data_IF_145267760237
#
_entry.id   IF_145267760237
#
_cell.length_a   1.000
_cell.length_b   1.000
_cell.length_c   1.000
_cell.angle_alpha   90.00
_cell.angle_beta   90.00
_cell.angle_gamma   90.00
#
_symmetry.space_group_name_H-M   'P 1'
#
loop_
_entity.id
_entity.type
_entity.pdbx_description
1 polymer ?
#
# COMPACT_ATOMS: atom_id res chain seq x y z
N UNK A 1 7.86 -17.94 18.76
CA UNK A 1 7.36 -17.24 17.23
C UNK A 1 7.92 -16.13 17.53
N UNK A 2 8.80 -15.93 15.72
CA UNK A 2 9.20 -14.64 16.02
C UNK A 2 10.69 -14.42 16.80
N UNK A 3 11.38 -15.23 17.13
CA UNK A 3 12.73 -15.40 17.84
C UNK A 3 12.43 -15.22 19.97
N UNK A 4 10.91 -15.33 19.65
CA UNK A 4 10.65 -15.07 21.17
C UNK A 4 9.97 -13.41 21.67
N UNK A 5 10.31 -13.09 20.36
CA UNK A 5 9.88 -11.27 20.74
C UNK A 5 8.29 -11.64 20.86
N UNK A 6 7.87 -11.49 19.68
CA UNK A 6 6.25 -11.40 19.73
C UNK A 6 5.60 -12.65 19.50
N UNK A 7 3.95 -13.12 19.94
CA UNK A 7 3.86 -14.04 19.44
C UNK A 7 2.74 -14.03 18.14
N UNK A 8 2.53 -15.01 17.24
CA UNK A 8 2.35 -15.25 16.04
C UNK A 8 0.49 -14.62 16.32
N UNK A 9 -0.31 -15.18 17.51
CA UNK A 9 -1.05 -14.53 17.63
C UNK A 9 -1.51 -13.03 17.89
N UNK A 10 -0.31 -12.24 18.41
CA UNK A 10 -0.52 -10.80 18.45
C UNK A 10 0.05 -10.19 17.46
N UNK A 11 0.54 -10.93 16.00
CA UNK A 11 0.89 -10.74 14.82
C UNK A 11 -0.40 -10.23 13.95
N UNK A 12 -0.88 -11.55 14.07
CA UNK A 12 -2.06 -11.48 13.96
C UNK A 12 -3.38 -10.61 14.06
N UNK A 13 -3.71 -9.97 15.30
CA UNK A 13 -4.57 -9.29 15.89
C UNK A 13 -3.89 -7.56 15.26
N UNK A 14 -2.11 -7.58 15.72
CA UNK A 14 -1.90 -6.58 15.34
C UNK A 14 -2.44 -5.97 13.76
N UNK A 15 -2.43 -7.04 12.73
CA UNK A 15 -2.60 -7.05 11.22
C UNK A 15 -4.47 -7.01 10.96
N UNK A 16 -4.88 -7.19 11.63
CA UNK A 16 -6.48 -6.90 11.97
C UNK A 16 -7.11 -5.77 12.47
N UNK A 17 -6.18 -5.34 12.92
CA UNK A 17 -6.70 -4.14 13.81
C UNK A 17 -6.21 -2.76 12.71
N UNK A 18 -5.04 -2.92 12.48
CA UNK A 18 -4.23 -1.74 11.98
C UNK A 18 -4.92 -1.95 10.42
N UNK A 19 -5.51 -2.78 10.18
CA UNK A 19 -6.05 -2.82 8.66
C UNK A 19 -7.37 -2.30 8.44
N UNK A 20 -7.69 -2.68 10.09
CA UNK A 20 -9.56 -2.41 10.32
C UNK A 20 -9.24 -0.79 10.51
N UNK A 21 -8.69 -0.07 11.23
CA UNK A 21 -8.41 0.98 10.98
C UNK A 21 -8.04 2.29 10.36
N UNK A 22 -7.46 1.91 9.12
CA UNK A 22 -6.90 2.50 7.73
C UNK A 22 -7.51 2.36 7.04
N UNK A 23 -9.22 1.03 6.97
CA UNK A 23 -10.51 1.24 6.26
C UNK A 23 -11.22 2.41 6.65
N UNK A 24 -11.13 2.48 8.06
CA UNK A 24 -12.37 3.44 8.66
C UNK A 24 -11.37 4.50 8.22
N UNK A 25 -10.01 4.86 8.35
CA UNK A 25 -9.82 6.52 8.48
C UNK A 25 -9.98 6.57 6.91
N UNK A 26 -9.41 6.03 6.07
CA UNK A 26 -9.34 5.92 4.22
C UNK A 26 -11.07 6.40 3.92
N UNK A 27 -11.49 5.33 4.37
CA UNK A 27 -13.64 5.47 4.07
C UNK A 27 -13.72 7.22 4.71
N UNK A 28 -13.37 7.59 5.83
CA UNK A 28 -13.73 8.57 6.56
C UNK A 28 -13.19 9.51 5.54
N UNK A 29 -11.90 9.75 5.13
CA UNK A 29 -11.38 10.48 4.00
C UNK A 29 -12.05 10.45 2.77
N UNK A 30 -12.34 9.25 2.47
CA UNK A 30 -13.23 9.42 0.64
C UNK A 30 -15.03 10.07 0.95
N UNK A 31 -15.19 10.26 2.48
CA UNK A 31 -16.94 10.34 2.96
C UNK A 31 -16.26 12.03 2.81
N UNK A 32 -15.33 12.33 3.28
CA UNK A 32 -15.41 14.06 3.33
C UNK A 32 -14.74 14.51 1.97
N UNK A 33 -14.60 13.53 1.58
CA UNK A 33 -13.90 14.34 -0.16
C UNK A 33 -14.99 14.18 -0.92
N UNK A 34 -15.97 13.39 -0.66
CA UNK A 34 -17.27 13.33 -1.63
C UNK A 34 -18.54 13.55 -0.98
N UNK A 35 -18.76 14.23 0.25
CA UNK A 35 -20.20 15.04 0.89
C UNK A 35 -19.99 16.31 0.50
N UNK A 36 -21.19 16.48 -0.48
CA UNK A 36 -21.67 17.91 -0.81
C UNK A 36 -22.24 19.12 -0.06
N UNK A 37 -22.13 18.61 1.52
CA UNK A 37 -22.37 19.68 1.96
C UNK A 37 -21.69 20.47 2.76
N UNK A 38 -19.81 19.88 2.18
CA UNK A 38 -18.61 20.70 1.96
C UNK A 38 -18.52 21.48 0.91
N UNK A 39 -19.41 21.62 -0.21
CA UNK A 39 -18.78 22.21 -1.25
C UNK A 39 -18.57 23.63 -1.54
N UNK A 40 -18.84 24.29 -0.06
CA UNK A 40 -18.93 25.66 -0.21
C UNK A 40 -17.10 25.57 0.75
N UNK A 41 -17.07 24.74 1.71
CA UNK A 41 -15.14 24.17 1.60
C UNK A 41 -14.60 24.07 0.71
N UNK A 42 -14.92 22.93 -0.19
CA UNK A 42 -14.41 22.60 -1.16
C UNK A 42 -14.25 24.00 -2.39
N UNK A 43 -15.28 24.31 -2.66
CA UNK A 43 -14.91 25.70 -3.47
C UNK A 43 -14.20 26.68 -3.39
N UNK A 44 -13.60 26.60 -1.63
CA UNK A 44 -12.83 27.79 -1.18
C UNK A 44 -11.45 26.70 -1.53
N UNK A 45 -11.42 25.99 -1.02
CA UNK A 45 -10.29 25.04 -1.45
C UNK A 45 -9.93 24.70 -2.78
N UNK A 46 -10.81 24.80 -3.69
CA UNK A 46 -10.69 24.56 -5.33
C UNK A 46 -10.28 25.96 -5.63
N UNK A 47 -11.05 27.02 -5.67
CA UNK A 47 -10.44 28.37 -5.93
C UNK A 47 -8.98 29.02 -5.47
N UNK A 48 -8.54 28.42 -5.01
CA UNK A 48 -7.15 28.52 -3.97
C UNK A 48 -6.21 27.72 -4.38
N UNK A 49 -6.33 26.50 -4.77
CA UNK A 49 -5.90 25.34 -5.33
C UNK A 49 -5.67 25.59 -6.90
N UNK A 50 -6.37 26.23 -7.22
CA UNK A 50 -6.32 26.41 -8.86
C UNK A 50 -6.65 25.75 -9.62
N UNK A 51 -7.17 24.16 -9.20
CA UNK A 51 -7.34 23.29 -9.82
C UNK A 51 -8.39 22.03 -9.03
N UNK A 52 -9.23 21.74 -9.51
CA UNK A 52 -10.46 20.79 -8.84
C UNK A 52 -9.86 19.14 -8.68
N UNK A 53 -8.77 19.21 -8.99
CA UNK A 53 -8.08 17.92 -9.43
C UNK A 53 -7.47 17.42 -8.29
N UNK A 54 -7.02 17.89 -7.00
CA UNK A 54 -6.70 18.35 -5.21
C UNK A 54 -7.22 17.11 -4.86
N UNK A 55 -8.56 17.32 -4.85
CA UNK A 55 -9.75 16.40 -4.28
C UNK A 55 -9.36 14.76 -5.06
N UNK A 56 -9.20 14.56 -5.73
CA UNK A 56 -8.94 13.40 -6.70
C UNK A 56 -8.04 12.81 -6.65
N UNK A 57 -7.15 14.11 -6.64
CA UNK A 57 -5.44 13.17 -6.29
C UNK A 57 -6.19 12.24 -4.66
N UNK A 58 -6.17 13.31 -3.54
CA UNK A 58 -6.61 12.33 -2.49
C UNK A 58 -7.19 11.39 -2.37
N UNK A 59 -8.45 11.40 -3.49
CA UNK A 59 -9.03 10.27 -3.33
C UNK A 59 -8.45 8.99 -3.68
N UNK A 60 -7.07 9.09 -4.89
CA UNK A 60 -6.58 7.78 -5.03
C UNK A 60 -5.30 7.74 -4.22
N UNK A 61 -4.99 8.40 -3.18
CA UNK A 61 -4.03 7.99 -1.96
C UNK A 61 -4.85 7.35 -1.04
N UNK A 62 -6.35 7.68 -0.45
CA UNK A 62 -7.15 6.83 0.25
C UNK A 62 -7.26 5.32 -0.12
N UNK A 63 -7.59 5.65 -1.20
CA UNK A 63 -7.64 4.12 -2.55
C UNK A 63 -6.81 3.33 -2.22
N UNK A 64 -5.61 3.13 -2.52
CA UNK A 64 -4.25 2.85 -2.66
C UNK A 64 -3.62 2.23 -1.41
N UNK A 65 -3.64 3.48 -0.34
CA UNK A 65 -3.47 2.74 1.18
C UNK A 65 -4.30 1.61 1.71
N UNK A 66 -6.26 1.92 1.23
CA UNK A 66 -6.73 0.59 2.05
C UNK A 66 -6.14 -0.58 0.90
N UNK A 67 -5.86 -0.66 -0.19
CA UNK A 67 -4.92 -2.12 -0.91
C UNK A 67 -3.85 -2.62 -0.46
N UNK A 68 -3.07 -1.11 0.19
CA UNK A 68 -1.91 -1.82 0.75
C UNK A 68 -2.12 -2.19 2.39
N UNK A 69 -2.75 -1.69 2.87
CA UNK A 69 -3.85 -2.21 4.42
C UNK A 69 -4.05 -3.84 3.74
N UNK A 70 -5.46 -3.82 2.97
CA UNK A 70 -5.63 -5.16 2.67
C UNK A 70 -4.43 -6.44 1.63
N UNK A 71 -3.37 -6.10 1.28
CA UNK A 71 -2.18 -6.68 0.80
C UNK A 71 -1.91 -6.84 2.39
N UNK A 72 -1.13 -6.57 2.76
CA UNK A 72 -0.70 -6.24 3.92
C UNK A 72 -1.19 -7.96 5.23
N UNK A 73 -2.26 -7.65 5.76
CA UNK A 73 -3.31 -8.23 6.36
C UNK A 73 -3.32 -9.81 5.66
N UNK A 74 -3.95 -9.67 4.02
CA UNK A 74 -3.68 -10.80 3.65
C UNK A 74 -2.80 -11.58 3.58
N UNK A 75 -1.30 -11.08 3.27
CA UNK A 75 -0.17 -11.68 3.16
C UNK A 75 0.44 -12.31 4.54
N UNK A 76 0.31 -11.48 5.31
CA UNK A 76 1.28 -10.88 6.96
C UNK A 76 2.61 -11.27 6.54
N UNK A 77 3.19 -10.07 5.97
CA UNK A 77 4.96 -10.36 5.62
C UNK A 77 5.40 -10.51 6.94
N UNK A 78 6.35 -11.37 6.71
CA UNK A 78 7.25 -11.65 7.39
C UNK A 78 8.62 -11.43 7.06
N UNK A 79 9.43 -11.86 7.94
CA UNK A 79 11.49 -11.75 7.55
C UNK A 79 12.12 -11.65 8.84
N UNK A 80 13.03 -12.77 8.20
CA UNK A 80 14.27 -12.80 9.44
C UNK A 80 15.39 -11.99 8.65
N UNK A 81 16.64 -11.76 9.07
CA UNK A 81 17.96 -11.07 8.97
C UNK A 81 18.62 -12.35 9.90
N UNK A 82 19.55 -12.51 8.65
CA UNK A 82 21.32 -12.83 9.21
C UNK A 82 22.00 -12.41 9.04
N UNK A 83 23.20 -12.80 9.46
CA UNK A 83 24.93 -11.90 8.76
C UNK A 83 24.80 -12.26 7.42
N UNK A 84 24.27 -13.12 6.54
CA UNK A 84 24.64 -13.19 4.87
C UNK A 84 23.47 -12.74 4.40
N UNK A 85 22.66 -12.47 4.71
CA UNK A 85 21.33 -12.25 4.10
C UNK A 85 19.82 -12.01 5.20
N UNK A 86 18.96 -11.81 3.88
CA UNK A 86 17.38 -11.25 4.40
C UNK A 86 16.23 -12.36 3.70
N UNK A 87 15.93 -13.12 4.23
CA UNK A 87 14.80 -13.85 3.84
C UNK A 87 13.53 -13.20 3.96
N UNK A 88 12.19 -12.90 3.11
CA UNK A 88 11.23 -12.16 3.36
C UNK A 88 9.82 -13.10 2.82
N UNK A 89 8.99 -13.25 3.24
CA UNK A 89 7.57 -14.30 3.17
C UNK A 89 6.07 -13.56 3.46
N UNK A 90 5.14 -14.03 2.65
CA UNK A 90 3.95 -14.01 3.41
C UNK A 90 3.67 -15.34 4.18
N UNK A 91 3.60 -15.12 5.15
CA UNK A 91 3.42 -15.71 6.30
C UNK A 91 2.25 -16.98 6.20
N UNK A 92 1.02 -16.06 5.33
CA UNK A 92 -0.38 -16.74 5.32
C UNK A 92 -0.21 -17.81 4.01
N UNK A 93 1.18 -17.45 3.24
CA UNK A 93 1.33 -18.19 2.07
C UNK A 93 2.28 -19.47 2.09
N UNK A 94 2.76 -19.91 2.77
CA UNK A 94 3.57 -20.87 3.60
C UNK A 94 3.35 -22.31 3.22
N UNK A 95 1.53 -22.18 2.92
CA UNK A 95 1.09 -23.61 2.69
C UNK A 95 0.74 -23.73 1.57
N UNK A 96 1.04 -22.38 0.22
CA UNK A 96 1.10 -22.52 -1.04
C UNK A 96 2.38 -22.97 -1.39
N UNK A 97 1.99 -23.52 -2.88
CA UNK A 97 3.54 -23.53 -3.70
C UNK A 97 4.41 -22.54 -4.17
N UNK A 98 5.43 -22.55 -4.27
CA UNK A 98 6.74 -21.55 -4.84
C UNK A 98 6.05 -20.21 -5.34
N UNK A 99 5.35 -20.22 -6.18
CA UNK A 99 4.70 -19.70 -7.38
C UNK A 99 4.08 -18.78 -6.80
N UNK A 100 3.25 -19.24 -5.67
CA UNK A 100 2.10 -18.34 -4.88
C UNK A 100 2.46 -17.42 -3.87
N UNK A 101 4.27 -17.79 -3.45
CA UNK A 101 4.40 -17.46 -2.20
C UNK A 101 5.69 -16.07 -2.68
N UNK A 102 5.98 -16.21 -3.99
CA UNK A 102 6.45 -15.37 -4.62
C UNK A 102 5.87 -14.26 -5.17
N UNK A 103 5.12 -14.70 -6.25
CA UNK A 103 3.79 -13.75 -6.55
C UNK A 103 3.01 -12.77 -5.70
N UNK A 104 2.70 -13.33 -4.48
CA UNK A 104 2.45 -12.95 -3.29
C UNK A 104 2.74 -11.80 -2.94
N UNK A 105 4.22 -11.96 -2.62
CA UNK A 105 5.47 -11.29 -2.23
C UNK A 105 5.50 -9.93 -3.24
N UNK A 106 5.92 -10.43 -4.67
CA UNK A 106 6.01 -9.32 -5.74
C UNK A 106 4.88 -8.45 -5.56
N UNK A 107 3.49 -8.89 -5.39
CA UNK A 107 2.36 -8.18 -5.45
C UNK A 107 2.69 -7.23 -4.28
N UNK A 108 2.53 -7.70 -3.15
CA UNK A 108 2.94 -6.96 -1.92
C UNK A 108 4.27 -5.56 -1.84
N UNK A 109 4.79 -5.69 -2.27
CA UNK A 109 6.41 -4.61 -3.12
C UNK A 109 6.01 -3.68 -4.30
N UNK A 110 4.97 -4.24 -5.22
CA UNK A 110 4.49 -3.20 -5.94
C UNK A 110 3.86 -2.48 -5.23
N UNK A 111 2.67 -2.87 -4.06
CA UNK A 111 1.92 -2.24 -3.57
C UNK A 111 2.15 -1.14 -2.73
N UNK A 112 3.27 -1.87 -2.10
CA UNK A 112 4.08 -0.88 -0.81
C UNK A 112 4.94 0.38 -1.58
N UNK A 113 5.40 0.08 -2.58
CA UNK A 113 6.11 0.75 -3.54
C UNK A 113 5.11 2.01 -3.90
N UNK A 114 3.97 2.05 -3.99
CA UNK A 114 3.03 2.66 -4.56
C UNK A 114 2.73 4.16 -3.86
N UNK A 115 3.35 3.98 -2.54
CA UNK A 115 3.02 4.72 -1.14
C UNK A 115 4.46 5.88 -1.88
N UNK A 116 5.82 5.42 -2.58
CA UNK A 116 6.59 6.69 -2.77
C UNK A 116 6.09 7.07 -4.00
N UNK A 117 5.57 6.61 -4.58
CA UNK A 117 5.39 7.90 -6.34
C UNK A 117 4.44 8.40 -6.25
N UNK A 118 3.32 7.69 -5.50
CA UNK A 118 2.13 9.11 -5.35
C UNK A 118 2.50 9.81 -4.12
N UNK A 119 3.19 10.00 -3.32
CA UNK A 119 3.79 10.99 -2.34
C UNK A 119 4.71 11.84 -3.27
N UNK A 120 5.55 11.42 -4.40
CA UNK A 120 6.82 12.03 -5.33
C UNK A 120 5.63 12.85 -6.16
N UNK A 121 4.65 12.10 -6.84
CA UNK A 121 3.64 12.86 -7.56
C UNK A 121 2.86 14.12 -6.93
N UNK A 122 2.29 13.97 -5.40
CA UNK A 122 1.81 15.14 -4.76
C UNK A 122 2.34 16.14 -5.20
N UNK A 123 4.23 15.98 -4.57
CA UNK A 123 5.31 17.09 -4.24
C UNK A 123 5.22 17.66 -5.81
N UNK A 124 5.57 17.07 -7.22
CA UNK A 124 5.31 17.48 -8.35
C UNK A 124 4.43 18.24 -8.40
N UNK A 125 3.06 17.67 -8.26
CA UNK A 125 1.96 18.32 -8.95
C UNK A 125 2.00 19.84 -8.34
N UNK A 126 2.38 19.90 -6.85
CA UNK A 126 1.98 21.13 -6.50
C UNK A 126 3.14 22.11 -6.81
N UNK A 127 4.10 21.70 -7.09
CA UNK A 127 5.42 22.66 -7.86
C UNK A 127 5.29 22.90 -8.50
N UNK A 128 4.20 21.95 -9.94
CA UNK A 128 4.33 22.91 -11.19
C UNK A 128 3.09 23.80 -11.34
N UNK A 129 1.72 23.42 -10.36
CA UNK A 129 0.59 24.10 -9.81
C UNK A 129 1.52 25.84 -9.67
N UNK A 130 2.24 25.41 -8.26
CA UNK A 130 2.62 27.01 -7.59
C UNK A 130 3.66 27.58 -8.69
N UNK A 131 4.39 27.23 -9.57
CA UNK A 131 5.62 27.68 -10.15
C UNK A 131 5.12 28.12 -11.73
N UNK A 132 4.12 26.73 -11.98
CA UNK A 132 3.72 27.06 -13.63
C UNK A 132 5.06 27.43 -14.85
N UNK A 133 5.77 26.38 -14.45
CA UNK A 133 7.38 26.17 -15.35
C UNK A 133 6.90 26.20 -17.15
N UNK A 134 7.27 26.98 -17.84
CA UNK A 134 6.84 26.90 -19.02
C UNK A 134 7.42 25.69 -19.84
N UNK A 135 8.34 24.72 -19.67
CA UNK A 135 8.65 23.17 -20.16
C UNK A 135 7.50 22.43 -19.85
N UNK A 136 6.54 22.78 -19.29
CA UNK A 136 5.68 22.04 -18.52
C UNK A 136 3.96 22.04 -18.87
N UNK A 137 4.41 23.52 -19.90
CA UNK A 137 3.12 23.66 -20.43
C UNK A 137 2.28 22.81 -21.11
N UNK A 138 2.72 21.89 -21.70
CA UNK A 138 2.10 20.68 -22.25
C UNK A 138 1.03 20.08 -21.67
N UNK A 139 1.52 19.89 -20.00
CA UNK A 139 0.73 18.93 -19.43
C UNK A 139 -0.48 19.74 -19.32
N UNK A 140 -0.63 20.86 -18.30
CA UNK A 140 -1.79 21.51 -18.78
C UNK A 140 -2.85 22.11 -19.65
N UNK A 141 -2.24 21.93 -21.24
CA UNK A 141 -2.92 22.18 -22.16
C UNK A 141 -4.40 20.66 -21.76
N UNK A 142 -4.61 19.46 -21.71
CA UNK A 142 -5.21 18.91 -21.03
C UNK A 142 -4.42 17.97 -19.83
N UNK A 143 -4.77 18.97 -18.57
CA UNK A 143 -4.51 18.71 -17.48
C UNK A 143 -4.64 17.04 -16.95
N UNK A 144 -5.87 16.55 -17.00
CA UNK A 144 -6.10 15.36 -16.38
C UNK A 144 -5.66 14.31 -17.80
N UNK A 145 -5.60 14.36 -19.04
CA UNK A 145 -4.98 13.15 -19.63
C UNK A 145 -3.44 12.86 -19.82
N UNK A 146 -3.01 14.23 -19.49
CA UNK A 146 -2.10 14.26 -19.76
C UNK A 146 -0.88 13.92 -18.06
N UNK A 147 -1.37 14.59 -17.17
CA UNK A 147 -1.40 14.11 -15.72
C UNK A 147 -1.23 12.80 -15.55
N UNK A 148 -2.41 11.98 -15.87
CA UNK A 148 -2.83 10.73 -15.78
C UNK A 148 -1.61 9.82 -16.53
N UNK A 149 -1.45 9.98 -17.73
CA UNK A 149 -0.55 9.51 -18.82
C UNK A 149 0.64 9.42 -18.04
N UNK A 150 1.20 10.63 -17.67
CA UNK A 150 2.49 10.73 -16.69
C UNK A 150 2.77 10.02 -15.44
N UNK A 151 1.44 9.80 -14.67
CA UNK A 151 1.21 9.11 -13.35
C UNK A 151 1.75 7.65 -14.03
N UNK A 152 1.36 6.77 -14.70
CA UNK A 152 0.97 5.75 -15.37
C UNK A 152 2.38 5.30 -15.80
N UNK A 153 3.17 5.92 -16.58
CA UNK A 153 4.62 5.99 -17.46
C UNK A 153 5.38 5.92 -16.47
N UNK A 154 5.45 6.98 -15.39
CA UNK A 154 6.13 7.29 -13.60
C UNK A 154 5.92 5.76 -13.32
N UNK A 155 5.04 5.27 -12.38
CA UNK A 155 4.60 4.21 -12.14
C UNK A 155 4.86 3.15 -12.54
N UNK A 156 4.61 2.60 -14.15
CA UNK A 156 5.08 1.21 -14.37
C UNK A 156 7.07 1.55 -14.41
N UNK A 157 7.17 2.77 -15.18
CA UNK A 157 8.98 2.77 -14.53
C UNK A 157 9.73 2.91 -13.69
N UNK A 158 9.24 3.23 -12.48
CA UNK A 158 9.44 3.21 -10.94
C UNK A 158 9.34 1.98 -10.45
N UNK A 159 7.87 1.62 -10.33
CA UNK A 159 7.85 0.26 -9.40
C UNK A 159 7.51 -0.91 -9.94
N UNK A 160 7.29 -0.86 -11.20
CA UNK A 160 7.40 -2.23 -12.43
C UNK A 160 9.31 -2.29 -12.54
N UNK A 161 9.95 -0.95 -12.76
CA UNK A 161 11.40 -1.64 -12.59
C UNK A 161 11.69 -2.41 -11.28
N UNK A 162 11.47 -1.60 -10.32
CA UNK A 162 11.85 -2.31 -8.95
C UNK A 162 11.47 -4.12 -8.84
N UNK A 163 10.05 -4.23 -9.02
CA UNK A 163 9.40 -5.38 -8.72
C UNK A 163 10.19 -6.71 -10.18
N UNK A 164 10.25 -5.96 -11.26
CA UNK A 164 11.26 -6.97 -12.15
C UNK A 164 12.85 -6.69 -11.43
N UNK A 165 13.84 -6.49 -10.34
CA UNK A 165 14.69 -6.46 -10.25
C UNK A 165 14.61 -7.29 -9.14
N UNK A 166 13.90 -7.23 -8.06
CA UNK A 166 13.70 -8.21 -7.06
C UNK A 166 13.12 -10.09 -7.62
N UNK A 167 12.21 -9.51 -8.11
CA UNK A 167 11.38 -10.49 -9.09
C UNK A 167 12.69 -11.71 -9.80
N UNK A 168 13.59 -10.69 -10.61
CA UNK A 168 14.66 -11.84 -10.80
C UNK A 168 15.80 -11.36 -10.03
N UNK A 169 16.15 -10.90 -8.76
CA UNK A 169 17.58 -10.93 -8.45
C UNK A 169 17.21 -12.11 -6.80
N UNK A 170 16.18 -12.35 -6.56
CA UNK A 170 15.72 -12.43 -5.17
C UNK A 170 14.87 -13.77 -4.30
N UNK A 171 15.15 -14.18 -5.91
CA UNK A 171 14.39 -15.81 -6.14
C UNK A 171 15.05 -17.17 -5.11
N UNK A 172 14.22 -17.74 -4.90
CA UNK A 172 14.95 -18.62 -4.07
C UNK A 172 15.47 -20.05 -4.91
N UNK A 173 16.95 -20.48 -4.26
CA UNK A 173 16.99 -21.36 -5.20
C UNK A 173 17.62 -22.54 -4.56
N UNK A 174 18.42 -23.83 -4.76
CA UNK A 174 18.97 -24.48 -3.80
C UNK A 174 19.54 -24.22 -2.73
N UNK A 175 20.45 -23.62 -3.11
CA UNK A 175 21.59 -23.17 -2.20
C UNK A 175 21.11 -21.92 -0.68
N UNK A 176 20.19 -20.98 -0.90
CA UNK A 176 19.80 -20.72 -0.58
C UNK A 176 18.68 -21.12 0.62
N UNK A 177 17.65 -22.29 -0.19
CA UNK A 177 16.92 -23.18 0.62
C UNK A 177 17.35 -23.58 1.81
N UNK A 178 18.19 -24.47 1.74
CA UNK A 178 19.23 -25.21 2.27
C UNK A 178 20.03 -24.19 3.67
N UNK A 179 20.08 -23.33 3.63
CA UNK A 179 20.91 -22.39 4.27
C UNK A 179 19.51 -21.88 5.48
N UNK A 180 18.71 -21.44 4.57
CA UNK A 180 17.12 -20.81 5.35
C UNK A 180 16.17 -21.60 6.11
N UNK A 181 16.14 -23.19 5.61
CA UNK A 181 15.37 -23.82 5.66
C UNK A 181 15.57 -24.23 7.59
N UNK A 182 16.61 -24.62 8.07
CA UNK A 182 16.90 -24.91 9.36
C UNK A 182 16.57 -24.02 10.39
N UNK A 183 16.63 -22.34 10.02
CA UNK A 183 16.53 -20.99 10.51
C UNK A 183 14.87 -21.22 10.26
N UNK A 184 14.08 -20.90 9.42
CA UNK A 184 12.54 -20.61 9.36
C UNK A 184 11.60 -21.75 10.31
N UNK A 185 12.22 -23.33 10.29
CA UNK A 185 11.91 -24.32 10.83
C UNK A 185 11.88 -24.34 12.08
N UNK A 186 12.85 -23.53 12.92
CA UNK A 186 13.25 -23.15 14.50
C UNK A 186 12.76 -21.97 14.38
N UNK A 187 12.58 -20.69 14.09
CA UNK A 187 11.95 -19.48 14.53
C UNK A 187 10.38 -19.45 14.09
N UNK A 188 10.43 -20.05 13.30
CA UNK A 188 8.43 -19.91 12.68
C UNK A 188 7.97 -20.95 12.75
N UNK A 189 7.99 -22.23 12.49
CA UNK A 189 7.99 -23.45 12.40
C UNK A 189 7.55 -23.34 11.31
N UNK A 190 8.33 -22.70 10.36
CA UNK A 190 7.84 -23.39 8.47
C UNK A 190 8.62 -24.08 8.36
N UNK A 191 8.60 -25.12 7.54
CA UNK A 191 9.31 -26.46 6.44
C UNK A 191 9.29 -26.02 5.07
N UNK A 192 10.83 -25.22 4.72
CA UNK A 192 11.10 -24.88 3.89
C UNK A 192 10.87 -26.30 2.80
N UNK A 193 11.44 -27.56 3.21
CA UNK A 193 11.50 -28.52 2.46
C UNK A 193 9.91 -29.43 2.31
N UNK A 194 9.08 -29.39 2.78
CA UNK A 194 7.50 -29.18 2.45
C UNK A 194 7.70 -29.48 0.93
N UNK A 195 6.66 -30.70 0.78
CA UNK A 195 6.21 -31.43 -0.88
C UNK A 195 5.71 -30.08 -1.72
N UNK A 196 4.75 -29.01 -0.91
CA UNK A 196 4.43 -27.93 -1.76
C UNK A 196 5.72 -27.02 -1.95
N UNK A 197 6.66 -27.17 -1.44
CA UNK A 197 7.64 -26.19 -1.67
C UNK A 197 7.73 -24.90 -1.44
N UNK A 198 7.18 -24.42 -0.39
CA UNK A 198 6.96 -22.64 0.07
C UNK A 198 8.09 -21.88 -0.46
N UNK A 199 7.03 -21.04 -1.06
CA UNK A 199 7.97 -19.72 -2.02
C UNK A 199 8.34 -18.49 -0.93
N UNK A 200 9.03 -17.80 -1.32
CA UNK A 200 9.89 -16.73 -0.52
C UNK A 200 10.80 -15.64 -1.56
N UNK A 201 11.48 -14.59 -1.31
CA UNK A 201 12.11 -13.60 -1.77
C UNK A 201 13.31 -13.75 -0.55
N UNK A 202 14.32 -13.86 -1.13
CA UNK A 202 15.82 -13.90 -0.45
C UNK A 202 16.47 -13.06 -0.97
N UNK A 203 17.92 -12.23 0.06
CA UNK A 203 18.59 -11.56 -0.65
C UNK A 203 19.59 -11.48 0.56
N UNK A 204 21.15 -12.31 -0.37
CA UNK A 204 21.84 -12.67 0.36
C UNK A 204 23.18 -11.47 -0.06
N UNK A 205 23.92 -11.22 0.63
CA UNK A 205 25.19 -10.45 0.40
C UNK A 205 26.13 -11.58 0.05
N UNK A 206 26.49 -12.65 0.59
CA UNK A 206 27.17 -13.44 0.47
C UNK A 206 26.57 -14.44 1.25
N UNK A 207 26.77 -16.18 1.05
CA UNK A 207 26.67 -17.40 1.47
C UNK A 207 27.69 -17.96 1.91
N UNK A 208 27.12 -18.36 3.49
CA UNK A 208 28.57 -20.00 4.21
C UNK A 208 28.98 -20.91 3.45
N UNK A 209 30.01 -20.89 3.61
CA UNK A 209 30.42 -22.55 2.73
C UNK A 209 31.36 -23.10 3.60
N UNK A 210 30.88 -24.50 3.40
CA UNK A 210 31.36 -25.84 4.40
C UNK A 210 33.15 -25.84 4.80
N UNK A 211 33.27 -24.84 4.11
CA UNK A 211 35.48 -24.50 4.46
C UNK A 211 35.22 -23.35 5.18
N UNK A 212 34.31 -22.32 5.20
CA UNK A 212 34.24 -21.31 6.31
C UNK A 212 34.46 -20.22 5.16
N UNK A 213 34.68 -20.45 3.91
CA UNK A 213 34.95 -18.99 3.36
C UNK A 213 33.42 -18.32 2.75
N UNK A 214 33.29 -16.95 2.02
CA UNK A 214 31.92 -16.48 1.94
C UNK A 214 31.76 -16.22 0.34
N UNK A 215 30.93 -16.99 -0.26
CA UNK A 215 30.80 -17.11 -1.50
C UNK A 215 30.05 -15.41 -1.69
N UNK A 216 30.34 -14.63 -2.25
CA UNK A 216 29.54 -13.62 -2.79
C UNK A 216 28.92 -13.41 -3.86
N UNK A 217 27.68 -13.14 -3.44
CA UNK A 217 26.47 -13.24 -4.15
C UNK A 217 26.27 -12.07 -5.52
N UNK A 218 26.23 -12.03 -6.78
CA UNK A 218 26.82 -10.28 -7.43
C UNK A 218 24.99 -9.57 -7.52
N UNK A 219 24.42 -11.03 -8.01
CA UNK A 219 22.86 -10.89 -8.22
C UNK A 219 22.15 -9.99 -7.20
N UNK A 220 21.83 -10.83 -6.61
CA UNK A 220 21.20 -10.50 -5.15
C UNK A 220 21.33 -8.48 -5.00
N UNK A 221 22.54 -8.43 -4.53
CA UNK A 221 23.37 -7.39 -4.46
C UNK A 221 23.45 -6.52 -5.64
N UNK A 222 23.00 -6.73 -7.02
CA UNK A 222 23.35 -5.44 -8.09
C UNK A 222 21.74 -4.94 -7.63
N UNK A 223 20.70 -6.15 -8.11
CA UNK A 223 19.48 -6.00 -7.82
C UNK A 223 18.67 -4.98 -6.42
N UNK A 224 19.77 -5.05 -5.58
CA UNK A 224 19.39 -4.60 -4.11
C UNK A 224 19.76 -2.71 -4.59
N UNK A 225 21.16 -3.05 -4.89
CA UNK A 225 21.72 -1.62 -5.08
C UNK A 225 21.06 -0.65 -6.30
N UNK A 226 20.19 -1.58 -6.90
CA UNK A 226 19.19 -0.80 -8.27
C UNK A 226 17.75 -0.29 -7.61
N UNK A 227 17.37 -1.06 -6.56
CA UNK A 227 16.00 -1.07 -6.59
C UNK A 227 16.39 0.44 -5.34
N UNK A 228 17.63 0.87 -4.33
CA UNK A 228 18.08 1.29 -3.66
C UNK A 228 17.53 2.63 -4.28
N UNK A 229 18.90 2.45 -5.48
CA UNK A 229 19.05 3.88 -6.28
C UNK A 229 17.62 4.13 -7.14
N UNK A 230 17.04 3.30 -7.60
CA UNK A 230 15.63 3.76 -7.96
C UNK A 230 14.61 4.37 -6.79
N UNK A 231 14.85 4.06 -5.68
CA UNK A 231 13.95 4.45 -4.53
C UNK A 231 14.64 6.02 -4.24
N UNK A 232 16.06 6.54 -4.14
CA UNK A 232 16.57 6.96 -4.01
C UNK A 232 16.19 8.04 -4.92
N UNK A 233 15.79 8.05 -6.13
CA UNK A 233 15.22 9.06 -7.22
C UNK A 233 13.64 10.14 -6.81
N UNK A 234 13.16 9.03 -5.97
CA UNK A 234 11.79 9.56 -5.65
C UNK A 234 12.26 10.81 -4.33
N UNK A 235 13.07 10.35 -3.82
CA UNK A 235 13.42 11.08 -2.33
C UNK A 235 14.37 12.63 -2.58
N UNK A 236 14.87 12.59 -3.67
CA UNK A 236 15.65 13.52 -4.45
C UNK A 236 14.70 14.16 -5.02
N UNK A 237 13.69 14.07 -5.76
CA UNK A 237 12.53 14.82 -6.36
C UNK A 237 11.60 15.33 -5.47
N UNK A 238 11.51 14.60 -4.49
CA UNK A 238 10.85 14.98 -3.20
C UNK A 238 11.12 16.47 -2.61
N UNK A 239 12.52 15.94 -2.07
CA UNK A 239 13.49 17.42 -1.70
C UNK A 239 13.07 18.37 -2.73
N UNK A 240 13.66 18.23 -3.99
CA UNK A 240 13.99 19.48 -4.80
C UNK A 240 12.55 20.01 -4.47
N UNK A 241 11.58 19.43 -5.33
CA UNK A 241 9.71 20.30 -5.25
C UNK A 241 9.76 20.68 -3.28
N UNK A 242 10.23 20.21 -2.46
CA UNK A 242 9.97 20.66 -1.17
C UNK A 242 11.00 21.76 -1.00
N UNK A 243 11.86 22.23 -1.11
CA UNK A 243 13.08 23.28 -1.34
C UNK A 243 12.65 24.26 -2.19
N UNK A 244 12.09 23.95 -3.48
CA UNK A 244 10.88 24.89 -4.53
C UNK A 244 10.20 25.61 -3.51
N UNK A 245 8.99 24.77 -3.01
CA UNK A 245 7.91 25.45 -2.75
C UNK A 245 8.19 26.12 -1.35
N UNK A 246 9.09 25.82 -0.26
CA UNK A 246 9.94 26.63 0.87
C UNK A 246 10.17 27.94 0.86
N UNK A 247 11.13 28.37 -0.37
CA UNK A 247 11.92 29.22 -1.11
C UNK A 247 10.87 29.87 -1.73
N UNK A 248 9.80 29.86 -2.12
CA UNK A 248 9.09 30.77 -3.13
C UNK A 248 7.99 31.16 -2.21
N UNK A 249 7.43 29.96 -1.06
CA UNK A 249 6.52 30.83 0.24
C UNK A 249 7.35 31.91 0.95
N UNK A 250 9.11 31.89 1.13
CA UNK A 250 9.60 32.45 2.03
C UNK A 250 9.46 34.01 1.09
N UNK A 251 9.47 34.13 -0.35
CA UNK A 251 10.11 34.91 -0.96
C UNK A 251 8.30 35.62 -1.00
N UNK A 252 7.44 35.14 -1.02
CA UNK A 252 6.06 35.50 -0.91
C UNK A 252 5.35 36.17 0.28
N UNK A 253 5.67 35.78 1.06
CA UNK A 253 5.52 36.05 2.54
C UNK A 253 6.40 37.39 2.96
N UNK A 254 7.87 37.35 2.49
CA UNK A 254 8.04 38.98 3.03
C UNK A 254 7.49 40.03 1.53
N UNK A 255 7.38 39.52 0.63
CA UNK A 255 6.81 40.69 -0.43
C UNK A 255 5.58 41.10 -0.14
N UNK A 256 4.56 40.62 1.01
CA UNK A 256 3.48 41.15 1.27
C UNK A 256 3.57 41.13 2.59
N UNK A 257 2.33 42.51 2.75
CA UNK A 257 1.93 43.02 4.56
C UNK A 257 0.42 42.44 4.34
N UNK A 258 0.11 41.74 3.53
CA UNK A 258 -1.79 41.36 3.39
C UNK A 258 -1.88 40.27 3.71
N UNK A 259 -2.09 39.55 4.79
CA UNK A 259 -2.63 38.66 5.06
C UNK A 259 -3.79 37.81 4.63
N UNK A 260 -4.11 37.54 3.02
CA UNK A 260 -5.07 36.64 2.91
C UNK A 260 -5.15 35.48 3.42
N UNK A 261 -6.50 35.26 3.54
CA UNK A 261 -7.07 33.68 3.41
C UNK A 261 -6.40 32.82 3.17
N UNK A 262 -6.22 32.79 1.86
CA UNK A 262 -5.52 32.21 0.91
C UNK A 262 -4.27 31.62 0.77
N UNK A 263 -3.64 32.21 1.59
CA UNK A 263 -1.94 32.00 2.04
C UNK A 263 -1.92 31.21 2.92
N UNK A 264 -3.38 31.76 4.62
CA UNK A 264 -2.76 31.26 5.14
C UNK A 264 -3.06 29.61 5.25
N UNK A 265 -4.59 28.74 4.08
CA UNK A 265 -4.49 27.79 3.59
C UNK A 265 -3.66 26.77 3.05
N UNK A 266 -3.03 27.14 2.05
CA UNK A 266 -2.00 26.80 1.25
C UNK A 266 -0.72 26.47 2.12
N UNK A 267 -0.32 27.34 3.29
CA UNK A 267 0.28 27.22 4.69
C UNK A 267 0.29 25.67 5.06
N UNK A 268 -0.94 25.75 5.48
CA UNK A 268 -1.39 24.60 6.20
C UNK A 268 -1.42 23.50 5.38
N UNK A 269 -1.93 23.42 4.01
CA UNK A 269 -1.91 22.44 2.89
C UNK A 269 -0.40 21.97 3.04
N UNK A 270 0.64 22.70 2.76
CA UNK A 270 2.19 22.56 2.44
C UNK A 270 2.75 21.81 3.84
N UNK A 271 2.25 22.50 5.29
CA UNK A 271 2.70 22.21 6.58
C UNK A 271 2.00 20.30 7.02
N UNK A 272 1.32 19.97 6.10
CA UNK A 272 0.37 19.04 6.41
C UNK A 272 1.38 18.03 5.43
N UNK A 273 1.42 18.36 4.09
CA UNK A 273 2.40 17.54 3.42
C UNK A 273 4.00 17.33 3.67
N UNK A 274 4.46 18.00 4.99
CA UNK A 274 5.93 17.89 5.75
C UNK A 274 5.87 16.85 6.30
N UNK A 275 4.27 17.15 7.44
CA UNK A 275 4.24 16.32 8.80
C UNK A 275 4.28 14.74 7.76
N UNK A 276 2.88 14.67 6.76
CA UNK A 276 2.78 13.39 6.05
C UNK A 276 3.71 12.47 5.46
N UNK A 277 5.37 13.66 5.50
CA UNK A 277 6.46 13.04 5.21
C UNK A 277 7.52 12.63 6.23
N UNK A 278 7.56 13.60 7.07
CA UNK A 278 8.44 13.71 8.56
C UNK A 278 7.55 11.97 9.04
N UNK A 279 6.08 11.75 9.56
CA UNK A 279 6.03 10.94 10.78
C UNK A 279 5.85 9.47 10.06
N UNK A 280 6.00 9.56 8.30
CA UNK A 280 6.11 7.73 7.80
C UNK A 280 7.56 7.48 8.25
N UNK A 281 8.87 8.70 7.93
CA UNK A 281 9.72 8.55 7.79
C UNK A 281 10.02 7.88 8.60
N UNK A 282 9.87 8.28 10.27
CA UNK A 282 10.30 7.95 11.21
C UNK A 282 9.35 6.65 11.93
N UNK A 283 8.41 6.49 11.37
CA UNK A 283 7.33 5.18 11.80
C UNK A 283 7.60 4.05 10.79
N UNK A 284 7.67 4.50 9.82
CA UNK A 284 7.96 3.21 8.96
C UNK A 284 9.01 3.24 8.34
N UNK A 285 9.94 4.36 7.80
CA UNK A 285 11.23 4.30 6.74
C UNK A 285 12.23 3.70 7.54
N UNK A 286 12.61 4.45 8.31
CA UNK A 286 13.70 4.26 8.96
C UNK A 286 13.70 3.05 9.23
N UNK A 287 12.88 1.78 10.44
CA UNK A 287 12.54 0.70 10.70
C UNK A 287 13.34 -0.25 9.43
N UNK A 288 12.68 0.01 8.66
CA UNK A 288 12.56 -1.00 7.18
C UNK A 288 13.99 -0.82 6.84
N UNK A 289 14.96 0.77 6.71
CA UNK A 289 16.18 0.67 6.15
C UNK A 289 16.70 0.32 7.32
N UNK A 290 16.68 0.09 8.57
CA UNK A 290 17.85 -0.53 9.76
C UNK A 290 17.59 -2.31 9.10
N UNK A 291 16.60 -2.66 8.91
CA UNK A 291 16.75 -3.95 8.86
C UNK A 291 17.22 -4.72 7.64
N UNK A 292 17.34 -3.77 6.14
CA UNK A 292 17.80 -3.94 5.18
C UNK A 292 19.36 -3.18 5.21
N UNK A 293 19.79 -2.78 5.80
CA UNK A 293 21.45 -2.07 5.81
C UNK A 293 22.11 -2.72 7.01
N UNK A 294 21.48 -2.26 7.99
CA UNK A 294 22.12 -3.02 9.51
C UNK A 294 22.66 -4.42 9.08
N UNK A 295 22.33 -5.12 8.81
CA UNK A 295 22.94 -6.86 8.51
C UNK A 295 24.37 -6.64 7.53
N UNK A 296 23.87 -5.89 6.54
CA UNK A 296 25.20 -5.45 5.37
C UNK A 296 26.67 -5.19 6.40
N UNK A 297 26.11 -3.86 6.91
CA UNK A 297 27.44 -2.90 7.40
C UNK A 297 28.05 -4.18 8.78
N UNK A 298 27.12 -4.10 9.52
CA UNK A 298 27.80 -4.65 11.31
C UNK A 298 27.79 -6.19 10.96
N UNK A 299 27.32 -6.81 9.72
CA UNK A 299 27.43 -8.86 9.61
C UNK A 299 26.81 -8.70 11.00
N UNK A 300 25.58 -8.29 11.48
CA UNK A 300 24.74 -8.87 12.68
C UNK A 300 23.32 -8.59 12.83
N UNK A 301 23.23 -10.51 12.88
CA UNK A 301 22.09 -10.68 12.48
C UNK A 301 21.02 -9.90 13.53
N UNK A 302 20.03 -9.49 13.04
CA UNK A 302 18.41 -8.36 13.73
C UNK A 302 17.42 -9.75 14.12
N UNK A 303 17.66 -11.19 13.73
CA UNK A 303 16.61 -12.31 13.47
C UNK A 303 14.92 -11.88 13.38
N UNK A 304 13.98 -12.24 14.03
CA UNK A 304 13.12 -11.23 14.10
C UNK A 304 12.42 -10.50 13.92
N UNK A 305 13.49 -9.28 14.10
CA UNK A 305 13.01 -7.71 14.11
C UNK A 305 12.73 -7.20 12.85
N UNK A 306 13.32 -8.19 11.55
CA UNK A 306 12.73 -7.88 10.23
C UNK A 306 11.22 -8.19 10.13
N UNK A 307 10.25 -9.18 11.01
CA UNK A 307 9.09 -8.67 10.71
C UNK A 307 8.06 -7.63 11.57
N UNK A 308 9.13 -7.74 12.75
CA UNK A 308 8.70 -6.17 13.15
C UNK A 308 8.60 -4.97 12.47
N UNK A 309 9.79 -4.49 11.72
CA UNK A 309 9.53 -3.55 11.15
C UNK A 309 8.93 -3.66 9.55
N UNK A 310 8.96 -4.47 9.39
CA UNK A 310 7.73 -5.06 8.57
C UNK A 310 6.29 -4.24 8.53
N UNK A 311 6.23 -5.07 10.03
CA UNK A 311 4.96 -4.93 10.95
C UNK A 311 4.60 -3.45 10.81
N UNK A 312 5.53 -2.33 11.18
CA UNK A 312 5.43 -1.15 11.12
C UNK A 312 4.88 -0.19 9.84
N UNK A 313 4.96 -0.43 8.34
CA UNK A 313 4.62 -0.33 7.89
C UNK A 313 2.94 0.06 7.51
N UNK A 314 2.47 -0.57 7.56
CA UNK A 314 0.86 -0.85 8.57
C UNK A 314 0.27 0.17 9.02
N UNK A 315 0.96 1.28 9.76
CA UNK A 315 1.09 2.52 9.91
C UNK A 315 0.54 3.41 9.05
N UNK A 316 1.55 3.50 7.87
CA UNK A 316 1.63 4.50 6.99
C UNK A 316 -0.26 4.84 6.60
N UNK A 317 -0.88 4.03 6.14
CA UNK A 317 -2.07 3.54 5.40
C UNK A 317 -3.34 4.28 6.65
N UNK A 318 -2.66 4.20 7.92
CA UNK A 318 -3.98 4.93 8.80
C UNK A 318 -3.47 6.39 9.35
N UNK A 319 -1.89 6.43 9.17
CA UNK A 319 -1.06 7.99 9.83
C UNK A 319 -1.67 8.85 8.35
N UNK A 320 -1.55 8.59 7.14
CA UNK A 320 -1.58 9.16 5.85
C UNK A 320 -3.00 10.09 5.95
N UNK A 321 -3.92 9.39 6.12
CA UNK A 321 -5.60 10.07 6.01
C UNK A 321 -6.10 10.58 7.09
N UNK A 322 -5.52 10.39 7.95
CA UNK A 322 -5.74 11.18 9.71
C UNK A 322 -5.16 12.64 9.53
N UNK A 323 -3.63 12.54 8.84
CA UNK A 323 -2.78 13.84 9.36
C UNK A 323 -3.66 14.64 7.49
N UNK A 324 -4.31 14.54 6.76
CA UNK A 324 -4.65 14.98 5.72
C UNK A 324 -5.98 15.16 6.37
N UNK A 325 -6.99 14.38 6.99
CA UNK A 325 -8.21 15.24 7.53
C UNK A 325 -7.91 16.66 9.00
N UNK A 326 -6.58 16.46 9.84
CA UNK A 326 -6.34 17.21 10.38
C UNK A 326 -6.09 18.69 9.76
N UNK A 327 -5.16 18.63 8.82
CA UNK A 327 -4.63 19.38 8.04
C UNK A 327 -5.71 20.57 7.59
N UNK A 328 -6.35 19.69 6.13
CA UNK A 328 -7.47 20.25 5.44
C UNK A 328 -8.60 20.93 6.44
N UNK A 329 -8.92 20.10 7.47
CA UNK A 329 -10.02 20.71 8.07
C UNK A 329 -9.63 21.97 9.03
N UNK A 330 -8.90 22.24 9.14
CA UNK A 330 -8.30 23.57 10.30
C UNK A 330 -9.09 24.10 10.98
N UNK A 331 -10.57 23.40 11.24
CA UNK A 331 -11.35 24.13 11.42
C UNK A 331 -12.32 22.96 13.18
N UNK A 332 -12.54 23.37 14.39
CA UNK A 332 -12.72 22.27 15.27
C UNK A 332 -14.20 22.08 14.82
N UNK A 333 -14.88 22.66 13.83
CA UNK A 333 -16.24 22.99 13.89
C UNK A 333 -16.44 21.09 13.47
N UNK A 334 -15.79 20.51 12.40
CA UNK A 334 -16.17 19.17 11.69
C UNK A 334 -15.00 17.81 12.40
N UNK A 335 -14.41 17.97 13.61
CA UNK A 335 -14.46 16.93 14.26
C UNK A 335 -15.31 16.51 15.19
N UNK A 336 -16.23 17.15 15.55
CA UNK A 336 -17.69 16.47 15.74
C UNK A 336 -18.76 15.19 14.68
N UNK A 337 -18.57 15.76 13.58
CA UNK A 337 -19.44 14.68 12.53
C UNK A 337 -18.58 13.50 12.40
N UNK A 338 -16.76 13.88 12.24
CA UNK A 338 -16.09 12.96 11.89
C UNK A 338 -15.60 12.21 13.26
N UNK A 339 -16.19 12.12 14.33
CA UNK A 339 -16.30 11.44 15.79
C UNK A 339 -17.28 10.99 16.04
N UNK A 340 -18.52 11.24 15.46
CA UNK A 340 -19.80 10.46 15.37
C UNK A 340 -20.15 9.55 14.34
N UNK A 341 -19.29 9.91 12.81
CA UNK A 341 -18.93 8.75 11.91
C UNK A 341 -18.17 7.48 12.46
N UNK A 342 -17.24 7.85 12.98
CA UNK A 342 -16.17 7.26 13.46
C UNK A 342 -16.96 6.09 14.37
N UNK A 343 -17.44 7.14 15.20
CA UNK A 343 -18.32 5.76 16.37
C UNK A 343 -19.62 5.38 15.60
N UNK A 344 -20.29 6.12 14.52
CA UNK A 344 -21.03 5.03 13.96
C UNK A 344 -20.98 3.55 13.27
N UNK A 345 -19.31 3.88 12.79
CA UNK A 345 -18.61 2.79 12.45
C UNK A 345 -18.26 1.62 13.54
N UNK A 346 -17.78 2.61 14.28
CA UNK A 346 -17.47 1.77 15.68
C UNK A 346 -18.55 0.53 15.76
N UNK A 347 -19.43 1.35 16.42
CA UNK A 347 -20.62 0.99 16.63
C UNK A 347 -21.20 -0.16 16.00
N UNK A 348 -21.74 0.01 14.70
CA UNK A 348 -21.68 -1.29 13.45
C UNK A 348 -20.96 -2.08 13.61
N UNK A 349 -19.68 -1.75 13.83
CA UNK A 349 -18.93 -2.96 13.73
C UNK A 349 -18.84 -4.08 15.02
N UNK A 350 -19.10 -3.35 16.31
CA UNK A 350 -19.13 -3.64 17.55
C UNK A 350 -20.47 -4.93 17.27
N UNK A 351 -21.50 -5.01 16.70
CA UNK A 351 -22.26 -5.86 16.50
C UNK A 351 -21.93 -6.68 15.23
N UNK A 352 -21.29 -6.55 14.40
CA UNK A 352 -20.57 -7.32 13.26
C UNK A 352 -19.47 -8.25 13.64
N UNK A 353 -18.59 -7.99 14.44
CA UNK A 353 -17.03 -8.31 15.00
C UNK A 353 -17.82 -9.33 16.31
N UNK A 354 -18.95 -9.90 17.07
CA UNK A 354 -19.42 -10.83 17.61
C UNK A 354 -19.84 -11.70 16.38
N UNK A 355 -20.44 -11.57 15.66
CA UNK A 355 -20.67 -12.77 14.72
C UNK A 355 -20.00 -12.92 13.84
N UNK A 356 -18.72 -12.37 13.81
CA UNK A 356 -17.62 -12.78 12.52
C UNK A 356 -16.61 -13.86 13.61
N UNK A 357 -16.32 -12.82 14.91
CA UNK A 357 -15.66 -13.81 15.92
C UNK A 357 -16.27 -15.18 16.17
N UNK A 358 -17.85 -15.24 16.53
CA UNK A 358 -18.48 -16.28 16.85
C UNK A 358 -18.45 -17.50 15.56
N UNK A 359 -18.52 -17.00 14.11
CA UNK A 359 -18.04 -17.64 13.04
C UNK A 359 -16.53 -18.07 12.84
N UNK A 360 -15.70 -17.33 12.79
CA UNK A 360 -14.17 -17.86 12.82
C UNK A 360 -13.62 -18.24 13.54
N UNK A 361 -14.30 -18.64 15.06
CA UNK A 361 -13.71 -18.79 16.00
C UNK A 361 -14.23 -20.45 17.01
N UNK A 362 -15.82 -20.43 16.51
CA UNK A 362 -16.76 -21.44 16.60
C UNK A 362 -16.45 -22.57 15.25
N UNK A 363 -16.46 -22.18 14.21
CA UNK A 363 -16.46 -22.86 13.10
C UNK A 363 -15.93 -24.14 13.07
N UNK A 364 -14.71 -23.80 13.62
CA UNK A 364 -13.81 -25.09 13.63
C UNK A 364 -13.93 -25.92 14.96
N UNK A 365 -14.56 -25.26 15.53
CA UNK A 365 -14.67 -26.32 16.96
C UNK A 365 -16.14 -27.10 16.70
N UNK A 366 -17.23 -26.83 16.45
CA UNK A 366 -18.40 -27.55 15.90
C UNK A 366 -18.34 -28.62 15.06
N UNK A 367 -16.85 -28.32 13.66
CA UNK A 367 -16.88 -29.49 13.08
C UNK A 367 -15.76 -30.58 13.42
N UNK A 368 -15.24 -29.92 14.84
CA UNK A 368 -14.62 -31.18 15.23
C UNK A 368 -15.25 -32.46 16.35
N UNK A 369 -16.29 -31.75 17.18
CA UNK A 369 -17.33 -32.47 17.97
C UNK A 369 -17.89 -33.08 17.28
N UNK A 370 -18.47 -32.71 16.06
CA UNK A 370 -19.41 -33.60 15.43
C UNK A 370 -18.76 -35.17 14.57
N UNK A 371 -17.60 -34.88 14.05
CA UNK A 371 -16.66 -36.02 13.90
C UNK A 371 -16.35 -36.50 15.05
N UNK A 372 -16.57 -36.59 16.22
CA UNK A 372 -15.51 -38.01 16.82
C UNK A 372 -16.91 -38.06 17.61
N UNK A 373 -18.39 -37.62 17.68
CA UNK A 373 -19.69 -38.16 18.15
C UNK A 373 -20.59 -39.71 17.14
N UNK A 374 -20.11 -39.14 15.60
CA UNK A 374 -20.89 -40.27 14.66
C UNK A 374 -20.65 -41.42 14.04
N UNK A 375 -19.17 -42.09 14.66
CA UNK A 375 -18.88 -43.47 14.41
C UNK A 375 -19.66 -44.46 15.37
N UNK A 376 -21.40 -44.28 15.03
CA UNK A 376 -22.36 -45.63 15.43
C UNK A 376 -23.49 -45.08 14.67
N UNK A 377 -23.87 -45.95 14.13
CA UNK A 377 -25.59 -46.13 13.65
C UNK A 377 -25.38 -45.88 12.15
N UNK A 378 -25.74 -46.45 11.00
CA UNK A 378 -26.96 -47.36 9.97
C UNK A 378 -27.19 -46.39 9.42
N UNK A 379 -27.30 -46.73 8.15
CA UNK A 379 -28.18 -46.75 6.95
C UNK A 379 -29.27 -46.10 7.19
N UNK A 380 -29.97 -45.36 5.92
CA UNK A 380 -31.35 -45.14 4.49
C UNK A 380 -31.47 -44.01 4.42
N UNK A 381 -31.30 -43.66 2.82
CA UNK A 381 -32.49 -43.08 2.02
C UNK A 381 -31.86 -41.55 1.58
N UNK A 382 -31.22 -41.46 0.59
CA UNK A 382 -31.16 -40.90 -0.89
C UNK A 382 -32.51 -39.43 -0.46
N UNK A 383 -32.48 -38.28 -1.00
CA UNK A 383 -32.86 -37.92 -2.31
C UNK A 383 -32.27 -36.71 -2.63
N UNK A 384 -31.35 -36.25 -4.22
CA UNK A 384 -31.89 -35.81 -5.17
C UNK A 384 -31.77 -34.52 -5.10
N UNK A 385 -31.06 -33.63 -5.07
CA UNK A 385 -31.33 -32.43 -6.54
C UNK A 385 -29.45 -31.92 -7.21
N UNK A 386 -29.21 -32.53 -8.61
CA UNK A 386 -28.75 -32.69 -9.28
C UNK A 386 -28.57 -31.26 -10.40
N UNK A 387 -27.64 -30.62 -10.53
CA UNK A 387 -27.46 -29.56 -11.26
C UNK A 387 -26.05 -29.83 -11.87
N UNK A 388 -26.06 -30.20 -13.37
CA UNK A 388 -25.19 -30.64 -14.21
C UNK A 388 -23.64 -29.85 -13.78
N UNK A 389 -22.64 -30.42 -14.23
CA UNK A 389 -21.21 -29.88 -14.46
C UNK A 389 -21.49 -30.28 -15.92
N UNK A 390 -20.75 -29.45 -17.13
CA UNK A 390 -20.77 -29.91 -18.17
C UNK A 390 -18.93 -29.37 -18.98
N UNK A 391 -18.37 -30.72 -18.49
CA UNK A 391 -16.88 -30.68 -19.02
C UNK A 391 -16.51 -29.81 -20.31
N UNK A 392 -15.85 -29.19 -20.24
CA UNK A 392 -14.39 -28.90 -20.72
C UNK A 392 -12.99 -29.46 -20.01
N UNK A 393 -12.43 -30.28 -20.79
CA UNK A 393 -11.20 -31.07 -20.51
C UNK A 393 -10.38 -30.38 -21.46
N UNK A 394 -9.08 -29.93 -20.85
CA UNK A 394 -7.38 -30.10 -21.05
C UNK A 394 -7.35 -29.49 -22.67
N UNK A 395 -6.63 -28.53 -22.42
CA UNK A 395 -4.97 -28.43 -22.96
C UNK A 395 -3.93 -26.82 -22.44
N UNK A 396 -3.15 -27.09 -21.60
CA UNK A 396 -2.47 -26.50 -22.02
C UNK A 396 -2.45 -24.28 -21.76
N UNK A 397 -2.24 -23.94 -20.39
CA UNK A 397 -2.35 -22.59 -20.30
C UNK A 397 -2.62 -22.43 -18.91
N UNK A 398 -1.84 -22.75 -17.95
CA UNK A 398 -1.11 -22.51 -16.43
C UNK A 398 -0.47 -21.82 -16.08
N UNK A 399 0.30 -20.99 -17.06
CA UNK A 399 1.20 -19.83 -17.49
C UNK A 399 0.34 -18.26 -17.29
N UNK A 400 -0.92 -17.82 -17.45
CA UNK A 400 -2.18 -17.27 -17.91
C UNK A 400 -2.56 -16.43 -16.97
N UNK A 401 -2.80 -17.36 -15.53
CA UNK A 401 -4.10 -16.97 -14.24
C UNK A 401 -3.23 -16.17 -13.37
N UNK A 402 -1.82 -16.45 -13.40
CA UNK A 402 -0.58 -15.41 -12.20
C UNK A 402 -0.20 -14.01 -12.99
N UNK A 403 -0.46 -13.95 -14.20
CA UNK A 403 -0.46 -12.69 -15.01
C UNK A 403 -2.09 -11.91 -15.40
N UNK A 404 -3.22 -12.66 -15.09
CA UNK A 404 -4.54 -12.38 -15.13
C UNK A 404 -4.61 -11.99 -13.72
N UNK A 405 -4.32 -12.16 -12.59
CA UNK A 405 -4.56 -11.79 -11.40
C UNK A 405 -3.11 -10.34 -11.11
N UNK A 406 -2.10 -10.31 -11.86
CA UNK A 406 -1.57 -8.76 -11.67
C UNK A 406 -1.80 -8.14 -12.26
N UNK A 407 -2.52 -8.45 -13.80
CA UNK A 407 -3.19 -7.85 -14.60
C UNK A 407 -4.64 -7.40 -14.14
N UNK A 408 -5.37 -7.84 -13.31
CA UNK A 408 -6.43 -7.55 -12.74
C UNK A 408 -6.23 -6.43 -11.25
N UNK A 409 -5.19 -6.97 -10.68
CA UNK A 409 -5.35 -5.75 -9.44
C UNK A 409 -4.32 -4.43 -10.22
N UNK A 410 -3.32 -4.38 -11.51
CA UNK A 410 -2.94 -3.39 -11.92
C UNK A 410 -3.90 -2.96 -12.70
N UNK A 411 -4.89 -3.20 -13.51
CA UNK A 411 -6.39 -2.94 -14.39
C UNK A 411 -6.97 -2.51 -13.38
N UNK A 412 -7.46 -3.13 -12.11
CA UNK A 412 -8.39 -2.96 -10.97
C UNK A 412 -7.33 -1.20 -10.64
N UNK A 413 -6.93 -1.08 -10.18
CA UNK A 413 -6.32 -0.26 -9.72
C UNK A 413 -6.31 1.18 -11.14
N UNK A 414 -5.91 0.80 -12.09
CA UNK A 414 -6.02 1.40 -13.28
C UNK A 414 -7.62 1.80 -13.97
N UNK A 415 -8.19 0.66 -13.17
CA UNK A 415 -9.72 0.73 -13.54
C UNK A 415 -10.11 1.93 -12.34
N UNK A 416 -10.12 2.09 -11.40
CA UNK A 416 -10.39 2.75 -10.44
C UNK A 416 -9.80 3.82 -10.43
N UNK A 417 -8.50 4.59 -10.56
CA UNK A 417 -7.73 5.46 -11.16
C UNK A 417 -8.82 6.02 -12.34
N UNK A 418 -9.55 5.09 -13.52
CA UNK A 418 -10.22 5.22 -14.79
C UNK A 418 -11.40 5.80 -14.10
N UNK A 419 -12.07 5.18 -13.06
CA UNK A 419 -13.00 5.34 -12.51
C UNK A 419 -13.57 6.97 -12.10
N UNK A 420 -12.56 7.14 -10.88
CA UNK A 420 -12.43 8.43 -10.48
C UNK A 420 -11.94 9.58 -11.49
N UNK A 421 -11.74 9.06 -12.65
CA UNK A 421 -11.58 9.56 -13.55
C UNK A 421 -12.65 9.89 -15.06
N UNK A 422 -13.01 8.94 -14.87
CA UNK A 422 -14.36 8.91 -16.02
C UNK A 422 -15.12 10.01 -15.51
N UNK A 423 -15.62 10.31 -14.17
CA UNK A 423 -16.42 11.34 -13.84
C UNK A 423 -16.28 12.34 -13.62
N UNK A 424 -14.91 12.54 -14.19
CA UNK A 424 -14.22 14.14 -14.53
C UNK A 424 -14.91 14.72 -15.99
N UNK A 425 -15.27 14.06 -16.95
CA UNK A 425 -16.04 14.02 -17.55
C UNK A 425 -17.11 14.80 -18.04
N UNK A 426 -17.89 13.77 -17.01
CA UNK A 426 -19.32 14.48 -16.26
C UNK A 426 -19.34 15.82 -15.91
N UNK A 427 -18.49 15.94 -14.69
CA UNK A 427 -18.29 17.61 -14.64
C UNK A 427 -17.76 18.44 -15.42
N UNK A 428 -16.98 18.15 -16.27
CA UNK A 428 -16.43 19.41 -17.35
C UNK A 428 -17.63 19.20 -18.50
N UNK A 429 -18.12 18.91 -18.97
CA UNK A 429 -19.77 18.64 -19.53
C UNK A 429 -20.35 19.50 -18.99
N UNK A 430 -20.75 18.98 -17.29
CA UNK A 430 -21.58 20.24 -16.71
C UNK A 430 -20.97 21.59 -16.62
N UNK A 431 -19.84 22.08 -16.63
CA UNK A 431 -19.43 23.17 -16.76
C UNK A 431 -19.31 24.08 -18.04
N UNK A 432 -18.94 23.08 -19.25
CA UNK A 432 -19.28 23.54 -20.56
C UNK A 432 -20.72 23.95 -20.62
N UNK A 433 -21.99 23.64 -20.27
CA UNK A 433 -22.88 23.40 -20.48
C UNK A 433 -23.71 24.32 -19.81
N UNK A 434 -23.49 24.79 -18.75
CA UNK A 434 -23.30 26.61 -17.96
C UNK A 434 -22.62 27.47 -18.49
N UNK A 435 -21.49 27.57 -19.28
CA UNK A 435 -21.07 28.83 -19.13
C UNK A 435 -21.22 29.13 -20.60
N UNK A 436 -22.26 27.81 -21.81
CA UNK A 436 -21.81 28.02 -23.21
C UNK A 436 -23.68 28.56 -23.16
N UNK A 437 -24.69 28.70 -22.31
CA UNK A 437 -25.61 29.59 -21.84
C UNK A 437 -25.64 31.06 -22.58
N UNK A 438 -25.88 31.22 -23.37
CA UNK A 438 -25.90 32.91 -23.61
C UNK A 438 -26.47 33.44 -22.26
N UNK A 439 -26.10 34.58 -21.95
CA UNK A 439 -26.64 35.66 -20.71
C UNK A 439 -27.56 36.28 -21.53
N UNK A 440 -29.08 35.96 -21.57
CA UNK A 440 -30.38 36.77 -21.62
C UNK A 440 -30.26 37.79 -20.95
N UNK A 441 -29.79 39.15 -21.38
CA UNK A 441 -29.87 40.17 -20.99
C UNK A 441 -31.40 40.47 -20.14
N UNK A 442 -31.34 40.68 -18.85
CA UNK A 442 -32.48 41.15 -18.03
C UNK A 442 -31.52 42.28 -16.87
#
# INVERSE_FOLDING_TARGET
MFDGLISEKACHIYSYTTTFCSIIANSLLIFVLVSTHLKHFWDIISRESRSGAYRWLLFSFAVVDIQISLIHTFMLPAGYTTEFGYIFFGFRFMDKSTTYGIYSSLVWIFLVYQSFVLLAFHYVYRYVVIFNPPWVSWIQRNPWRNWLTLAIIVDVLYTGSIVVAVGVGWQPNEETRRIFAPILKQTYGVDLDADNAPGYLVFTYWLPQADGSKKFTPLPMFTMLFAVSVMFTAVVVILLCLVGILREMRRTTLMSNLQSKTKHMQRQLIRALMWQTIIPTFVCYIPVAIILFFPLFFEYSLGGMATLGLMSMELFPIIDPLLIIAFITGSREMILPSLHFAHYLAARFNVILPRFLHHALLGPIASNIDATSATTSHRIKACSLTISSASLCTTSSTCSNGYALFLVSVLSILLLLFASLATFSSAHRFFHAVYSAPLMNI
#
